data_IF_255523077599
#
_entry.id   IF_255523077599
#
_cell.length_a   1.000
_cell.length_b   1.000
_cell.length_c   1.000
_cell.angle_alpha   90.00
_cell.angle_beta   90.00
_cell.angle_gamma   90.00
#
_symmetry.space_group_name_H-M   'P 1'
#
loop_
_entity.id
_entity.type
_entity.pdbx_description
1 polymer ?
#
# COMPACT_ATOMS: atom_id res chain seq x y z
N UNK A 1 1.49 27.48 -2.31
CA UNK A 1 1.92 27.32 -0.76
C UNK A 1 2.91 25.77 -0.60
N UNK A 2 3.93 25.98 -0.38
CA UNK A 2 5.00 24.71 -0.14
C UNK A 2 4.16 24.13 0.98
N UNK A 3 3.33 23.04 1.01
CA UNK A 3 2.65 22.36 2.10
C UNK A 3 4.45 21.54 2.75
N UNK A 4 4.53 21.62 3.98
CA UNK A 4 5.64 21.09 5.03
C UNK A 4 5.62 19.49 5.38
N UNK A 5 6.35 19.17 4.39
CA UNK A 5 6.56 17.57 4.46
C UNK A 5 6.27 17.00 5.50
N UNK A 6 5.34 16.10 6.00
CA UNK A 6 4.74 15.52 7.33
C UNK A 6 6.01 13.96 7.45
N UNK A 7 7.00 13.90 8.38
CA UNK A 7 7.68 12.96 8.22
C UNK A 7 7.21 11.74 8.35
N UNK A 8 5.82 11.88 9.20
CA UNK A 8 5.19 10.68 9.05
C UNK A 8 4.97 9.44 7.88
N UNK A 9 4.72 10.22 7.30
CA UNK A 9 4.14 9.61 5.49
C UNK A 9 5.48 9.30 4.72
N UNK A 10 6.77 9.71 5.27
CA UNK A 10 7.83 9.51 4.53
C UNK A 10 8.41 7.66 4.84
N UNK A 11 8.34 7.24 3.15
CA UNK A 11 9.44 6.18 3.47
C UNK A 11 10.47 5.94 4.35
N UNK A 12 10.48 4.66 4.96
CA UNK A 12 11.66 4.78 5.41
C UNK A 12 13.10 4.52 4.77
N UNK A 13 13.98 6.10 5.44
CA UNK A 13 15.32 5.91 4.47
C UNK A 13 16.02 4.63 4.33
N UNK A 14 16.60 4.43 2.97
CA UNK A 14 17.48 3.71 3.22
C UNK A 14 18.94 3.97 3.63
N UNK A 15 19.06 4.83 3.89
CA UNK A 15 20.25 5.22 4.83
C UNK A 15 20.19 4.96 6.00
N UNK A 16 18.46 4.88 6.76
CA UNK A 16 18.93 4.27 8.28
C UNK A 16 18.67 3.09 8.64
N UNK A 17 17.56 2.57 7.68
CA UNK A 17 17.54 1.13 7.45
C UNK A 17 17.49 0.74 6.16
N UNK A 18 18.25 -0.29 5.82
CA UNK A 18 19.02 -1.19 5.35
C UNK A 18 17.31 -2.04 4.14
N UNK A 19 16.76 -1.68 2.77
CA UNK A 19 15.74 -2.06 1.84
C UNK A 19 15.60 -3.76 2.52
N UNK A 20 16.44 -4.23 2.52
CA UNK A 20 15.79 -6.04 3.39
C UNK A 20 15.62 -5.99 4.44
N UNK A 21 15.51 -5.02 5.45
CA UNK A 21 15.19 -5.04 6.40
C UNK A 21 13.37 -4.36 6.71
N UNK A 22 13.04 -4.86 7.82
CA UNK A 22 11.63 -4.13 8.63
C UNK A 22 10.59 -4.72 7.79
N UNK A 23 9.14 -4.33 8.21
CA UNK A 23 7.83 -4.88 7.85
C UNK A 23 7.74 -4.58 6.08
N UNK A 24 7.45 -5.16 5.58
CA UNK A 24 7.47 -5.24 4.18
C UNK A 24 6.15 -4.49 4.05
N UNK A 25 5.75 -3.37 4.01
CA UNK A 25 4.58 -2.36 3.35
C UNK A 25 5.17 -1.93 2.18
N UNK A 26 3.78 -1.50 1.35
CA UNK A 26 4.37 -0.97 0.12
C UNK A 26 5.24 0.53 -0.15
N UNK A 27 6.20 0.17 -0.37
CA UNK A 27 7.08 1.26 -0.58
C UNK A 27 7.68 1.96 0.93
N UNK A 28 7.50 1.10 1.98
CA UNK A 28 8.34 1.39 2.97
C UNK A 28 7.32 2.22 3.09
N UNK A 29 5.65 2.58 3.37
CA UNK A 29 5.13 3.55 3.72
C UNK A 29 4.73 3.12 4.99
N UNK A 30 4.38 4.20 5.85
CA UNK A 30 3.42 3.51 7.21
C UNK A 30 1.96 2.87 7.10
N UNK A 31 2.06 1.56 7.54
CA UNK A 31 1.10 0.51 7.30
C UNK A 31 -0.23 1.58 8.94
N UNK A 32 -1.14 1.58 7.93
CA UNK A 32 -2.20 2.82 8.74
C UNK A 32 -3.58 1.82 8.79
N UNK A 33 -4.56 1.61 9.60
CA UNK A 33 -5.76 1.01 9.85
C UNK A 33 -6.85 2.16 10.26
N UNK A 34 -8.02 1.62 9.40
CA UNK A 34 -9.16 2.92 10.11
C UNK A 34 -9.36 3.31 11.45
N UNK A 35 -8.94 2.84 12.29
CA UNK A 35 -8.99 3.43 13.89
C UNK A 35 -8.06 4.21 14.04
N UNK A 36 -6.81 4.68 13.39
CA UNK A 36 -5.55 5.09 13.44
C UNK A 36 -5.91 6.65 13.37
N UNK A 37 -5.41 7.59 14.91
CA UNK A 37 -6.30 8.83 14.50
C UNK A 37 -5.48 10.32 13.80
N UNK A 38 -4.68 9.36 12.78
CA UNK A 38 -4.09 10.17 11.43
C UNK A 38 -4.76 9.67 10.37
N UNK A 39 -5.90 8.72 10.53
CA UNK A 39 -6.85 8.11 9.24
C UNK A 39 -6.71 9.26 8.55
N UNK A 40 -7.42 10.32 8.55
CA UNK A 40 -8.09 11.18 8.15
C UNK A 40 -7.05 11.87 7.23
N UNK A 41 -5.76 12.46 7.66
CA UNK A 41 -4.85 12.74 7.41
C UNK A 41 -4.27 12.46 6.07
N UNK A 42 -4.87 11.18 5.73
CA UNK A 42 -4.18 10.48 4.54
C UNK A 42 -4.94 11.00 2.99
N UNK A 43 -4.24 11.12 1.95
CA UNK A 43 -4.68 11.90 0.68
C UNK A 43 -4.24 10.67 -0.30
N UNK A 44 -3.65 10.01 -0.12
CA UNK A 44 -3.73 8.53 -1.18
C UNK A 44 -3.24 7.30 0.18
N UNK A 45 -4.50 6.80 -0.18
CA UNK A 45 -4.41 5.27 0.59
C UNK A 45 -3.70 4.42 -0.83
N UNK A 46 -2.78 3.06 -0.32
CA UNK A 46 -2.39 2.11 -0.99
C UNK A 46 -3.03 0.92 -0.50
N UNK A 47 -3.78 -0.12 -1.23
CA UNK A 47 -4.54 -1.06 -0.99
C UNK A 47 -4.23 -2.17 -1.41
N UNK A 48 -4.29 -3.77 -0.91
CA UNK A 48 -3.94 -4.92 -1.23
C UNK A 48 -5.22 -5.56 -1.71
N UNK A 49 -5.61 -6.18 -2.59
CA UNK A 49 -7.24 -7.10 -2.96
C UNK A 49 -6.08 -8.37 -3.12
N UNK A 50 -5.98 -9.00 -2.30
CA UNK A 50 -5.16 -10.71 -2.44
C UNK A 50 -6.52 -11.70 -2.47
N UNK A 51 -7.24 -11.27 -3.61
CA UNK A 51 -8.08 -12.38 -4.59
C UNK A 51 -7.73 -13.35 -5.65
N UNK A 52 -8.12 -14.10 -6.48
CA UNK A 52 -8.68 -14.68 -7.57
C UNK A 52 -9.32 -15.46 -7.92
N UNK A 53 -10.48 -15.28 -7.36
CA UNK A 53 -11.67 -16.15 -7.35
C UNK A 53 -12.45 -16.32 -8.53
N UNK A 54 -12.18 -15.33 -9.15
CA UNK A 54 -12.76 -15.15 -10.67
C UNK A 54 -12.24 -15.92 -11.75
N UNK A 55 -10.69 -16.55 -11.27
CA UNK A 55 -10.10 -16.88 -12.44
C UNK A 55 -10.30 -18.10 -12.87
N UNK A 56 -10.38 -18.06 -14.15
CA UNK A 56 -10.87 -19.49 -14.91
C UNK A 56 -9.67 -20.34 -15.40
N UNK A 57 -8.43 -19.89 -15.15
CA UNK A 57 -7.98 -20.82 -15.93
C UNK A 57 -6.13 -21.04 -14.79
N UNK A 58 -5.71 -20.16 -14.93
CA UNK A 58 -4.32 -20.27 -13.89
C UNK A 58 -4.46 -18.93 -12.74
N UNK A 59 -4.27 -19.78 -11.39
CA UNK A 59 -4.62 -18.77 -10.32
C UNK A 59 -3.25 -18.53 -10.02
N UNK A 60 -3.27 -17.55 -8.75
CA UNK A 60 -2.17 -17.42 -8.24
C UNK A 60 -2.08 -15.59 -8.23
N UNK A 61 -2.71 -15.37 -8.53
CA UNK A 61 -3.02 -13.47 -8.64
C UNK A 61 -3.44 -12.84 -7.10
N UNK A 62 -3.59 -13.95 -6.14
CA UNK A 62 -4.01 -13.65 -4.61
C UNK A 62 -2.52 -13.48 -3.94
N UNK A 63 -1.21 -13.79 -4.60
CA UNK A 63 -0.49 -13.86 -3.73
C UNK A 63 0.45 -12.26 -3.93
N UNK A 64 -0.13 -11.65 -5.65
CA UNK A 64 0.52 -10.76 -6.06
C UNK A 64 0.69 -9.53 -5.10
N UNK A 65 -0.40 -9.03 -4.04
CA UNK A 65 -0.40 -7.78 -2.98
C UNK A 65 1.03 -8.42 -2.35
N UNK A 66 1.23 -9.42 -1.56
CA UNK A 66 2.65 -9.86 -0.89
C UNK A 66 3.81 -9.42 -1.47
N UNK A 67 3.81 -9.85 -2.74
CA UNK A 67 5.10 -10.04 -3.74
C UNK A 67 5.54 -8.46 -4.49
N UNK A 68 4.63 -7.70 -4.40
CA UNK A 68 4.30 -6.45 -4.91
C UNK A 68 5.13 -5.95 -3.94
N UNK A 69 4.32 -5.96 -2.48
CA UNK A 69 4.54 -5.09 -1.23
C UNK A 69 6.55 -5.20 -0.93
N UNK A 70 7.36 -6.62 -1.09
CA UNK A 70 8.33 -6.92 -0.73
C UNK A 70 9.34 -6.71 -1.53
N UNK A 71 9.23 -6.56 -3.49
CA UNK A 71 9.47 -5.78 -4.74
C UNK A 71 9.95 -4.77 -4.53
N UNK A 72 8.78 -4.12 -4.17
CA UNK A 72 8.38 -2.41 -4.02
C UNK A 72 9.85 -1.84 -2.74
N UNK A 73 10.34 -2.47 -2.13
CA UNK A 73 11.29 -2.02 -1.36
C UNK A 73 12.59 -1.65 -2.20
N UNK A 74 12.64 -2.33 -3.07
CA UNK A 74 14.03 -1.64 -4.16
C UNK A 74 13.76 -0.27 -4.60
N UNK A 75 12.73 0.05 -4.48
CA UNK A 75 12.05 1.74 -5.43
C UNK A 75 12.27 2.87 -4.67
N UNK A 76 13.17 4.19 -5.27
CA UNK A 76 12.95 5.06 -5.00
C UNK A 76 11.90 6.26 -4.51
N UNK A 77 12.21 6.98 -3.50
CA UNK A 77 10.57 7.74 -3.80
C UNK A 77 10.77 9.24 -4.24
N UNK A 78 11.67 8.80 -5.60
CA UNK A 78 11.60 10.17 -6.26
C UNK A 78 11.76 9.72 -7.72
N UNK A 79 10.81 10.49 -8.65
CA UNK A 79 11.37 10.01 -9.96
C UNK A 79 12.52 10.71 -10.62
N UNK A 80 13.39 10.15 -11.05
CA UNK A 80 15.01 10.96 -11.79
C UNK A 80 14.16 12.07 -12.95
N UNK A 81 12.94 11.61 -14.08
CA UNK A 81 13.11 11.85 -15.47
C UNK A 81 12.40 13.21 -14.71
N UNK A 82 10.75 13.24 -14.03
CA UNK A 82 9.97 14.32 -13.36
C UNK A 82 9.97 14.94 -12.73
N UNK A 83 11.27 14.70 -11.70
CA UNK A 83 11.62 15.28 -10.49
C UNK A 83 10.76 14.97 -9.44
N UNK A 84 9.66 14.04 -9.67
CA UNK A 84 8.49 14.09 -8.71
C UNK A 84 8.79 12.82 -7.67
N UNK A 85 8.41 13.62 -6.53
CA UNK A 85 8.66 13.02 -5.28
C UNK A 85 7.17 12.88 -4.53
N UNK A 86 6.23 12.07 -4.94
CA UNK A 86 5.04 11.63 -4.73
C UNK A 86 4.54 11.86 -3.05
N UNK A 87 5.43 10.72 -1.99
CA UNK A 87 4.77 11.46 -0.92
C UNK A 87 5.73 12.40 -0.19
N UNK A 88 6.31 13.11 -0.92
CA UNK A 88 6.75 14.69 -0.14
C UNK A 88 5.67 15.68 -0.78
N UNK A 89 5.29 15.19 -1.85
CA UNK A 89 3.55 16.04 -2.28
C UNK A 89 2.70 15.93 -1.48
N UNK A 90 2.41 14.32 -1.09
CA UNK A 90 1.15 14.22 -0.64
C UNK A 90 0.86 12.87 0.43
N UNK A 91 0.02 13.05 1.26
CA UNK A 91 0.53 12.33 2.51
C UNK A 91 -0.05 10.99 1.69
N UNK A 92 0.63 9.74 1.62
CA UNK A 92 0.66 8.14 1.65
C UNK A 92 0.87 7.27 2.78
N UNK A 93 -0.45 6.23 2.80
CA UNK A 93 -0.28 5.51 3.19
C UNK A 93 -0.31 3.78 3.00
N UNK A 94 0.22 2.48 3.66
CA UNK A 94 -0.41 1.46 3.09
C UNK A 94 -1.46 0.61 4.21
N UNK A 95 -2.70 0.75 3.70
CA UNK A 95 -3.84 0.66 3.91
C UNK A 95 -3.64 -1.13 4.31
N UNK A 96 -3.18 -1.89 4.08
CA UNK A 96 -2.90 -3.14 4.51
C UNK A 96 -3.80 -3.84 3.31
N UNK A 97 -4.95 -5.08 3.53
CA UNK A 97 -5.30 -6.21 2.38
C UNK A 97 -6.99 -5.53 3.09
N UNK A 98 -7.39 -6.15 2.14
CA UNK A 98 -9.02 -6.58 1.78
C UNK A 98 -9.22 -7.82 2.30
N UNK A 99 -10.22 -8.08 3.55
CA UNK A 99 -9.97 -9.14 4.01
C UNK A 99 -10.12 -10.24 2.81
N UNK A 100 -10.19 -11.05 1.64
CA UNK A 100 -10.86 -12.25 0.99
C UNK A 100 -11.32 -13.14 1.92
N UNK A 101 -12.95 -13.54 0.84
CA UNK A 101 -13.27 -14.92 1.01
C UNK A 101 -12.88 -15.98 -0.02
N UNK A 102 -11.90 -16.63 0.40
CA UNK A 102 -11.88 -17.74 -0.45
C UNK A 102 -12.56 -18.67 -1.42
N UNK A 103 -13.81 -18.73 -0.57
CA UNK A 103 -14.60 -19.81 -0.92
C UNK A 103 -16.03 -19.72 -1.62
N UNK A 104 -16.12 -17.75 -1.16
CA UNK A 104 -17.51 -17.40 -1.41
C UNK A 104 -17.26 -16.02 -2.31
N UNK A 105 -17.00 -16.02 -3.42
CA UNK A 105 -17.22 -14.95 -4.38
C UNK A 105 -18.41 -13.90 -4.32
N UNK A 106 -19.17 -14.00 -3.61
CA UNK A 106 -20.06 -12.87 -4.09
C UNK A 106 -19.80 -12.01 -2.44
N UNK A 107 -19.23 -12.83 -1.41
CA UNK A 107 -19.09 -12.45 0.19
C UNK A 107 -17.16 -11.56 -0.12
N UNK A 108 -16.79 -12.27 -1.03
CA UNK A 108 -15.43 -11.28 -1.24
C UNK A 108 -15.69 -10.08 -2.48
N UNK A 109 -16.35 -10.16 -2.94
CA UNK A 109 -16.85 -8.61 -4.02
C UNK A 109 -17.75 -7.43 -2.99
N UNK A 110 -19.13 -8.56 -2.01
CA UNK A 110 -19.38 -7.41 -1.14
C UNK A 110 -18.24 -6.73 -0.26
N UNK A 111 -16.95 -7.76 0.52
CA UNK A 111 -16.16 -7.22 1.43
C UNK A 111 -15.05 -6.21 0.98
N UNK A 112 -15.08 -6.57 -0.85
CA UNK A 112 -13.90 -5.05 -0.96
C UNK A 112 -14.82 -3.40 -1.86
N UNK A 113 -16.44 -3.93 -1.89
CA UNK A 113 -16.44 -2.66 -1.56
C UNK A 113 -16.98 -2.10 -0.56
N UNK A 114 -17.15 -3.18 0.83
CA UNK A 114 -17.08 -2.15 1.80
C UNK A 114 -15.93 -1.14 2.44
N UNK A 115 -15.21 -2.18 1.86
CA UNK A 115 -13.83 -1.35 2.52
C UNK A 115 -13.40 -0.44 1.61
N UNK A 116 -14.03 0.32 0.61
CA UNK A 116 -13.96 1.32 -0.50
C UNK A 116 -14.50 1.90 -0.85
N UNK A 117 -16.01 1.98 -0.27
CA UNK A 117 -17.03 2.99 -0.21
C UNK A 117 -16.95 3.68 1.40
#
# INVERSE_FOLDING_TARGET
MSRDVDPFFQPISAMELARFAGVPTFMRLPHMTADHPRFDDINIGLLGVPWDGGTTNRPGARHGPRQMRDLSTMIRAMNPVTNISPFASVNCADLGDVPPNPVDIQDSLNRVTDFIS
#
